data_IF_181323224903
#
_entry.id   IF_181323224903
#
_cell.length_a   1.000
_cell.length_b   1.000
_cell.length_c   1.000
_cell.angle_alpha   90.00
_cell.angle_beta   90.00
_cell.angle_gamma   90.00
#
_symmetry.space_group_name_H-M   'P 1'
#
loop_
_entity.id
_entity.type
_entity.pdbx_description
1 polymer ?
#
# COMPACT_ATOMS: atom_id res chain seq x y z
N UNK A 1 -0.86 22.89 -11.17
CA UNK A 1 -0.67 21.29 -11.47
C UNK A 1 0.64 20.99 -11.42
N UNK A 2 0.61 19.57 -11.07
CA UNK A 2 2.26 18.87 -11.42
C UNK A 2 1.92 17.21 -12.00
N UNK A 3 3.19 16.93 -12.64
CA UNK A 3 3.23 16.00 -12.97
C UNK A 3 4.67 14.75 -12.70
N UNK A 4 4.69 13.59 -12.49
CA UNK A 4 5.91 13.07 -12.45
C UNK A 4 5.86 12.03 -12.74
N UNK A 5 6.48 11.35 -13.73
CA UNK A 5 6.67 10.08 -13.93
C UNK A 5 8.42 9.24 -13.21
N UNK A 6 8.23 8.24 -13.19
CA UNK A 6 9.45 7.82 -12.82
C UNK A 6 9.55 5.85 -13.18
N UNK A 7 10.57 5.70 -13.53
CA UNK A 7 10.77 4.41 -13.84
C UNK A 7 11.97 3.75 -12.73
N UNK A 8 11.13 2.54 -11.64
CA UNK A 8 12.22 1.77 -10.65
C UNK A 8 12.42 0.54 -10.77
N UNK A 9 13.73 -0.04 -10.65
CA UNK A 9 14.02 -1.35 -10.96
C UNK A 9 14.55 -1.79 -9.71
N UNK A 10 13.96 -3.27 -9.59
CA UNK A 10 14.24 -3.84 -8.24
C UNK A 10 15.12 -5.49 -8.47
N UNK A 11 16.16 -5.77 -7.99
CA UNK A 11 16.73 -7.06 -7.95
C UNK A 11 16.06 -8.07 -7.53
N UNK A 12 15.22 -7.97 -6.66
CA UNK A 12 14.10 -8.86 -5.81
C UNK A 12 13.16 -9.56 -6.83
N UNK A 13 13.16 -8.59 -7.70
CA UNK A 13 11.96 -9.14 -9.12
C UNK A 13 12.93 -10.35 -10.28
N UNK A 14 11.78 -10.92 -10.89
CA UNK A 14 11.97 -11.94 -11.98
C UNK A 14 12.73 -10.58 -13.00
N UNK A 15 13.29 -11.28 -14.24
CA UNK A 15 13.66 -10.22 -15.10
C UNK A 15 12.43 -9.96 -15.99
N UNK A 16 11.02 -10.16 -16.03
CA UNK A 16 10.09 -9.87 -16.01
C UNK A 16 9.65 -8.72 -15.62
N UNK A 17 9.84 -8.59 -14.26
CA UNK A 17 8.82 -7.84 -13.41
C UNK A 17 9.85 -6.80 -12.78
N UNK A 18 11.02 -6.60 -13.11
CA UNK A 18 12.25 -6.30 -12.72
C UNK A 18 12.02 -4.60 -12.70
N UNK A 19 11.22 -4.22 -13.67
CA UNK A 19 11.18 -2.73 -13.74
C UNK A 19 9.44 -2.44 -13.39
N UNK A 20 9.01 -1.64 -12.66
CA UNK A 20 8.07 -0.92 -12.53
C UNK A 20 7.73 0.39 -13.06
N UNK A 21 6.71 1.01 -13.70
CA UNK A 21 6.29 2.32 -14.18
C UNK A 21 5.41 3.29 -12.97
N UNK A 22 6.10 4.24 -12.80
CA UNK A 22 5.17 5.06 -11.79
C UNK A 22 4.71 6.63 -12.15
N UNK A 23 3.53 6.79 -12.08
CA UNK A 23 3.53 7.92 -12.78
C UNK A 23 2.49 8.58 -11.40
N UNK A 24 2.70 10.20 -11.36
CA UNK A 24 1.50 10.55 -10.33
C UNK A 24 1.18 12.16 -10.85
N UNK A 25 0.26 12.62 -10.59
CA UNK A 25 -0.68 13.70 -11.37
C UNK A 25 -1.12 14.52 -10.22
N UNK A 26 -1.31 16.16 -9.90
CA UNK A 26 -2.34 16.83 -9.32
C UNK A 26 -2.53 18.16 -10.25
N UNK A 27 -3.94 18.56 -9.71
CA UNK A 27 -4.39 19.61 -10.21
C UNK A 27 -5.08 20.38 -9.04
N UNK A 28 -4.40 21.61 -9.14
CA UNK A 28 -5.75 22.64 -8.06
C UNK A 28 -5.98 24.10 -8.91
N UNK A 29 -7.09 24.27 -8.69
CA UNK A 29 -7.85 25.15 -9.19
C UNK A 29 -8.39 26.74 -8.36
N UNK A 30 -8.03 27.41 -7.91
CA UNK A 30 -8.57 28.42 -7.14
C UNK A 30 -10.06 29.49 -7.85
N UNK A 31 -11.00 28.82 -7.42
CA UNK A 31 -12.04 28.97 -8.60
C UNK A 31 -12.44 30.82 -7.93
N UNK A 32 -12.15 30.84 -6.48
CA UNK A 32 -12.44 32.50 -6.02
C UNK A 32 -11.39 33.44 -6.41
N UNK A 33 -10.27 33.19 -7.22
CA UNK A 33 -9.73 34.05 -8.11
C UNK A 33 -10.61 34.14 -9.62
N UNK A 34 -11.33 33.67 -9.79
CA UNK A 34 -12.13 33.83 -11.08
C UNK A 34 -13.07 34.62 -11.38
N UNK A 35 -12.95 35.87 -12.52
CA UNK A 35 -13.94 36.58 -12.77
C UNK A 35 -15.25 36.34 -12.66
N UNK A 36 -15.68 35.23 -13.09
CA UNK A 36 -17.31 34.75 -12.89
C UNK A 36 -17.85 34.55 -11.46
N UNK A 37 -16.79 34.32 -10.46
CA UNK A 37 -16.90 34.02 -9.09
C UNK A 37 -17.39 35.29 -8.01
N UNK A 38 -18.29 35.55 -8.05
CA UNK A 38 -18.95 36.58 -7.26
C UNK A 38 -19.78 36.48 -6.15
N UNK A 39 -19.33 35.98 -5.05
CA UNK A 39 -20.03 35.28 -4.20
C UNK A 39 -19.50 35.87 -2.69
N UNK A 40 -19.80 36.90 -2.13
CA UNK A 40 -19.78 38.15 -1.14
C UNK A 40 -19.46 37.39 -0.09
N UNK A 41 -19.61 36.07 -0.37
CA UNK A 41 -19.83 35.57 1.08
C UNK A 41 -19.08 34.26 1.70
N UNK A 42 -18.01 33.66 0.27
CA UNK A 42 -17.13 32.65 -0.02
C UNK A 42 -15.94 33.64 -0.26
N UNK A 43 -14.85 33.44 0.85
CA UNK A 43 -13.77 34.59 0.71
C UNK A 43 -12.21 33.49 -0.20
N UNK A 44 -12.55 32.30 0.25
CA UNK A 44 -11.26 31.33 -0.68
C UNK A 44 -12.05 30.09 -0.80
N UNK A 45 -12.32 29.40 -2.30
CA UNK A 45 -12.64 28.18 -2.65
C UNK A 45 -11.54 27.75 -3.67
N UNK A 46 -10.84 26.65 -3.61
CA UNK A 46 -9.87 25.82 -4.06
C UNK A 46 -10.68 24.41 -4.19
N UNK A 47 -10.92 23.85 -5.31
CA UNK A 47 -10.79 22.34 -6.04
C UNK A 47 -9.38 22.21 -6.13
N UNK A 48 -9.09 20.60 -6.03
CA UNK A 48 -7.71 19.70 -5.95
C UNK A 48 -8.13 18.41 -6.38
N UNK A 49 -7.43 18.03 -7.11
CA UNK A 49 -7.70 15.93 -7.27
C UNK A 49 -6.07 15.89 -7.74
N UNK A 50 -5.57 14.55 -7.14
CA UNK A 50 -4.84 13.90 -7.42
C UNK A 50 -4.85 12.89 -7.86
N UNK A 51 -3.81 11.76 -9.04
CA UNK A 51 -3.92 10.65 -9.02
C UNK A 51 -2.38 10.20 -9.06
N UNK A 52 -2.17 9.01 -8.38
CA UNK A 52 -0.88 8.60 -8.32
C UNK A 52 -0.77 7.35 -8.07
N UNK A 53 0.26 6.11 -8.87
CA UNK A 53 0.98 5.08 -9.10
C UNK A 53 1.60 5.32 -8.15
N UNK A 54 2.50 4.36 -7.21
CA UNK A 54 3.63 3.94 -6.49
C UNK A 54 3.96 2.38 -6.48
N UNK A 55 5.16 2.21 -6.24
CA UNK A 55 5.35 0.74 -6.08
C UNK A 55 5.58 0.28 -4.85
N UNK A 56 5.59 -1.11 -4.32
CA UNK A 56 6.48 -1.19 -3.05
C UNK A 56 7.03 -2.65 -3.72
N UNK A 57 8.72 -2.58 -2.86
CA UNK A 57 9.79 -4.01 -3.68
C UNK A 57 9.95 -4.58 -2.00
N UNK A 58 9.21 -4.63 -1.16
CA UNK A 58 9.54 -4.78 0.44
C UNK A 58 9.12 -6.43 0.91
N UNK A 59 10.18 -7.33 0.04
CA UNK A 59 10.22 -8.95 0.21
C UNK A 59 10.81 -9.14 1.04
N UNK A 60 10.88 -9.85 1.80
CA UNK A 60 11.47 -10.73 2.57
C UNK A 60 11.26 -12.60 2.87
N UNK A 61 12.44 -12.87 2.51
CA UNK A 61 13.82 -13.02 2.03
C UNK A 61 13.74 -11.97 0.49
N UNK A 62 14.91 -11.14 0.54
CA UNK A 62 14.91 -10.05 -0.96
C UNK A 62 15.39 -11.44 -1.64
N UNK A 63 15.98 -12.80 -2.05
CA UNK A 63 16.03 -13.75 -2.77
C UNK A 63 14.91 -14.19 -3.11
N UNK A 64 13.83 -14.03 -3.44
CA UNK A 64 12.56 -15.07 -3.93
C UNK A 64 12.82 -15.79 -5.16
N UNK A 65 13.62 -15.29 -6.17
CA UNK A 65 13.32 -15.42 -7.70
C UNK A 65 14.50 -16.84 -7.54
N UNK A 66 15.40 -17.10 -6.13
CA UNK A 66 15.97 -18.08 -6.33
C UNK A 66 15.71 -19.36 -5.49
N UNK A 67 15.57 -20.64 -5.82
CA UNK A 67 15.66 -21.55 -4.61
C UNK A 67 16.84 -21.95 -3.82
N UNK A 68 16.31 -21.92 -2.52
CA UNK A 68 17.70 -22.88 -2.09
C UNK A 68 16.85 -23.66 -1.08
N UNK A 69 18.25 -24.14 -1.28
CA UNK A 69 18.76 -25.41 -0.02
C UNK A 69 19.21 -25.39 0.99
N UNK A 70 19.06 -26.23 2.03
CA UNK A 70 19.33 -26.25 3.33
C UNK A 70 20.23 -27.76 3.54
N UNK A 71 21.35 -27.41 3.96
CA UNK A 71 22.05 -28.79 4.23
C UNK A 71 21.91 -29.50 5.97
N UNK A 72 21.62 -30.41 5.84
CA UNK A 72 21.82 -31.03 7.94
C UNK A 72 23.08 -31.15 7.75
N UNK A 73 24.02 -30.17 8.66
CA UNK A 73 24.80 -30.68 9.89
C UNK A 73 24.60 -31.68 11.19
N UNK A 74 25.06 -32.75 11.28
CA UNK A 74 25.60 -33.58 12.29
C UNK A 74 24.27 -34.39 12.95
N UNK A 75 24.31 -34.95 13.83
CA UNK A 75 23.75 -36.19 14.79
C UNK A 75 22.19 -35.50 15.39
N UNK A 76 21.56 -34.81 14.66
CA UNK A 76 20.53 -34.62 15.52
C UNK A 76 18.90 -34.22 14.01
N UNK A 77 17.84 -34.70 14.70
CA UNK A 77 16.77 -34.20 14.32
C UNK A 77 16.32 -33.81 13.12
N UNK A 78 17.01 -33.26 11.88
CA UNK A 78 17.43 -32.80 10.98
C UNK A 78 18.06 -33.61 9.67
N UNK A 79 17.14 -34.59 8.89
CA UNK A 79 17.32 -35.21 8.07
C UNK A 79 18.55 -35.42 7.01
N UNK A 80 19.93 -36.02 7.73
CA UNK A 80 20.61 -36.48 6.78
C UNK A 80 19.99 -37.73 6.42
N UNK A 81 20.20 -37.97 5.00
CA UNK A 81 20.26 -39.99 4.45
C UNK A 81 20.76 -40.63 5.05
N UNK A 82 20.55 -41.62 5.47
CA UNK A 82 21.58 -42.79 6.01
C UNK A 82 21.58 -43.68 4.47
N UNK A 83 22.65 -43.51 3.97
CA UNK A 83 23.32 -44.46 3.08
C UNK A 83 24.23 -45.68 3.74
N UNK A 84 23.40 -46.33 3.86
CA UNK A 84 24.33 -47.73 4.27
C UNK A 84 24.50 -47.44 6.21
N UNK A 85 25.83 -47.98 6.64
CA UNK A 85 26.06 -47.65 7.85
C UNK A 85 26.79 -46.44 8.04
N UNK A 86 27.14 -45.34 7.34
CA UNK A 86 27.92 -43.98 7.49
C UNK A 86 26.93 -43.07 7.72
N UNK A 87 26.86 -42.26 9.25
CA UNK A 87 26.15 -41.19 9.73
C UNK A 87 26.72 -40.06 9.71
N UNK A 88 28.04 -39.91 8.40
CA UNK A 88 28.25 -38.50 7.99
C UNK A 88 27.65 -38.13 6.68
N UNK A 89 26.80 -38.92 6.03
CA UNK A 89 26.50 -38.90 5.08
C UNK A 89 25.23 -37.16 5.20
N UNK A 90 25.51 -36.46 4.39
CA UNK A 90 25.10 -34.66 4.25
C UNK A 90 23.27 -34.74 3.40
N UNK A 91 22.90 -34.77 4.56
CA UNK A 91 21.45 -34.77 3.37
C UNK A 91 20.97 -32.89 2.99
N UNK A 92 20.49 -33.14 1.87
CA UNK A 92 20.45 -31.66 1.28
C UNK A 92 18.79 -31.66 0.95
N UNK A 93 18.07 -30.72 1.64
CA UNK A 93 16.60 -30.17 1.11
C UNK A 93 16.12 -28.60 0.64
N UNK A 94 14.76 -29.17 0.06
CA UNK A 94 14.43 -27.22 -0.39
C UNK A 94 14.60 -26.62 0.83
N UNK A 95 14.91 -25.23 0.87
CA UNK A 95 14.59 -24.89 1.85
C UNK A 95 13.43 -23.82 1.72
N UNK A 96 13.52 -23.22 0.28
CA UNK A 96 12.54 -22.38 -0.16
C UNK A 96 12.21 -22.76 -1.53
N UNK A 97 11.03 -22.23 -1.91
CA UNK A 97 10.82 -22.35 -3.43
C UNK A 97 11.21 -21.22 -4.22
N UNK A 98 11.50 -20.64 -5.47
CA UNK A 98 11.48 -19.91 -6.06
C UNK A 98 10.20 -19.33 -6.53
N UNK A 99 10.02 -17.81 -6.61
CA UNK A 99 8.73 -17.39 -7.68
C UNK A 99 9.53 -16.54 -8.54
N UNK A 100 9.73 -16.99 -9.53
CA UNK A 100 9.92 -15.86 -11.00
C UNK A 100 8.76 -14.93 -11.47
N UNK A 101 8.26 -15.22 -11.23
CA UNK A 101 6.70 -14.14 -11.75
C UNK A 101 6.39 -13.08 -10.49
N UNK A 102 7.44 -13.02 -9.66
CA UNK A 102 7.22 -12.15 -8.40
C UNK A 102 7.63 -10.72 -8.99
N UNK A 103 6.82 -10.27 -8.74
CA UNK A 103 6.64 -8.06 -9.08
C UNK A 103 6.18 -7.41 -7.92
N UNK A 104 5.98 -6.13 -8.50
CA UNK A 104 5.92 -4.68 -7.62
C UNK A 104 4.63 -5.15 -7.37
N UNK A 105 4.02 -4.62 -5.74
CA UNK A 105 3.08 -4.60 -5.56
C UNK A 105 2.98 -3.15 -5.34
N UNK A 106 1.54 -2.39 -6.50
CA UNK A 106 1.22 -1.24 -6.51
C UNK A 106 -0.25 -0.55 -6.08
N UNK A 107 0.19 0.60 -5.81
CA UNK A 107 -0.64 1.25 -5.00
C UNK A 107 -1.24 2.39 -5.66
N UNK A 108 -2.81 2.23 -6.19
CA UNK A 108 -2.50 3.80 -7.01
C UNK A 108 -3.67 3.94 -5.77
N UNK A 109 -3.42 5.70 -5.87
CA UNK A 109 -4.83 6.65 -4.67
C UNK A 109 -5.26 7.84 -6.13
N UNK A 110 -6.40 7.83 -5.86
CA UNK A 110 -7.06 9.17 -6.09
C UNK A 110 -7.83 10.12 -5.05
N UNK A 111 -7.13 10.88 -5.06
CA UNK A 111 -7.91 11.89 -3.88
C UNK A 111 -8.75 13.54 -5.01
N UNK A 112 -9.42 13.55 -4.28
CA UNK A 112 -10.66 14.88 -4.79
C UNK A 112 -11.42 15.60 -3.54
N UNK A 113 -11.02 16.93 -3.24
CA UNK A 113 -11.30 17.68 -2.68
C UNK A 113 -11.43 19.14 -2.76
N UNK A 114 -11.75 19.92 -1.44
CA UNK A 114 -12.08 21.29 -1.58
C UNK A 114 -11.61 22.26 -0.55
N UNK A 115 -11.31 23.10 -0.29
CA UNK A 115 -10.61 23.93 0.54
C UNK A 115 -11.69 25.07 0.53
N UNK A 116 -12.50 25.61 1.70
CA UNK A 116 -13.25 26.35 1.28
C UNK A 116 -13.40 27.84 2.72
N UNK A 117 -13.18 28.96 2.35
CA UNK A 117 -13.18 30.04 3.57
C UNK A 117 -14.22 30.97 3.38
N UNK A 118 -14.60 31.13 4.54
CA UNK A 118 -16.07 31.79 4.34
C UNK A 118 -16.22 32.70 6.00
N UNK A 119 -17.30 33.46 5.84
CA UNK A 119 -17.30 34.91 6.71
C UNK A 119 -16.39 35.54 6.97
N UNK A 120 -15.68 36.28 6.20
CA UNK A 120 -13.81 36.43 6.72
C UNK A 120 -13.07 35.99 6.76
N UNK A 121 -13.12 35.13 6.44
CA UNK A 121 -11.96 33.70 6.57
C UNK A 121 -12.40 33.28 8.48
N UNK A 122 -13.21 33.89 8.95
CA UNK A 122 -13.71 33.02 10.38
C UNK A 122 -14.15 31.87 10.36
N UNK A 123 -14.67 31.42 9.39
CA UNK A 123 -14.97 29.77 9.19
C UNK A 123 -13.78 29.27 7.60
N UNK A 124 -13.49 27.80 8.18
CA UNK A 124 -12.90 27.37 7.17
C UNK A 124 -13.63 25.57 7.45
N UNK A 125 -13.59 25.16 5.77
CA UNK A 125 -14.31 24.22 5.55
C UNK A 125 -13.24 23.29 4.56
N UNK A 126 -12.89 21.87 4.78
CA UNK A 126 -12.05 20.90 3.94
C UNK A 126 -12.52 19.86 3.92
N UNK A 127 -12.40 19.25 3.22
CA UNK A 127 -13.31 18.29 2.72
C UNK A 127 -12.30 17.12 0.97
N UNK A 128 -12.45 15.93 1.54
CA UNK A 128 -11.69 15.36 0.86
C UNK A 128 -12.39 13.92 0.97
N UNK A 129 -12.23 13.42 -0.56
CA UNK A 129 -12.99 12.01 -0.81
C UNK A 129 -11.22 11.13 -1.32
N UNK A 130 -11.00 10.19 -0.67
CA UNK A 130 -9.97 9.87 -1.51
C UNK A 130 -10.09 8.18 -1.57
N UNK A 131 -9.45 7.39 -2.65
CA UNK A 131 -9.80 6.51 -2.70
C UNK A 131 -8.06 5.06 -3.01
N UNK A 132 -7.67 4.57 -2.50
CA UNK A 132 -6.70 4.04 -2.66
C UNK A 132 -6.70 2.14 -2.44
N UNK A 133 -6.11 2.11 -3.75
CA UNK A 133 -5.89 0.53 -4.12
C UNK A 133 -5.03 -0.44 -4.47
N UNK A 134 -4.35 -1.36 -3.40
CA UNK A 134 -3.64 -2.16 -3.60
C UNK A 134 -3.73 -3.50 -4.07
N UNK A 135 -2.95 -3.25 -5.63
CA UNK A 135 -2.75 -4.92 -6.03
C UNK A 135 -1.65 -5.47 -6.05
N UNK A 136 -1.53 -7.06 -5.93
CA UNK A 136 -0.49 -8.10 -6.10
C UNK A 136 -0.03 -7.60 -4.43
N UNK A 137 -0.46 -7.80 -3.40
CA UNK A 137 -0.62 -7.57 -2.37
C UNK A 137 0.90 -8.96 -2.44
N UNK A 138 2.03 -8.35 -1.72
CA UNK A 138 2.99 -9.18 -1.25
C UNK A 138 2.89 -10.42 -0.05
N UNK A 139 2.26 -11.68 -0.57
CA UNK A 139 2.33 -12.39 0.60
C UNK A 139 2.96 -14.00 0.55
N UNK A 140 3.20 -14.65 1.41
CA UNK A 140 3.86 -15.78 1.23
C UNK A 140 2.72 -17.01 1.85
N UNK A 141 1.97 -17.73 1.28
CA UNK A 141 0.87 -18.61 1.33
C UNK A 141 1.82 -19.88 2.23
N UNK A 142 0.61 -20.29 3.23
CA UNK A 142 1.18 -21.49 3.59
C UNK A 142 1.04 -22.27 2.76
N UNK A 143 2.25 -23.22 2.88
CA UNK A 143 2.34 -24.49 2.16
C UNK A 143 1.43 -26.20 2.78
N UNK A 144 1.05 -26.78 2.12
CA UNK A 144 0.86 -28.12 2.46
C UNK A 144 1.95 -28.66 2.98
N UNK A 145 1.25 -30.03 4.37
CA UNK A 145 2.70 -30.18 4.95
C UNK A 145 3.08 -31.25 4.20
N UNK A 146 2.70 -31.80 3.38
CA UNK A 146 3.23 -33.07 1.97
C UNK A 146 4.50 -32.78 1.46
N UNK A 147 4.45 -30.95 1.62
CA UNK A 147 6.04 -30.60 0.58
C UNK A 147 6.89 -30.47 1.98
N UNK A 148 6.80 -31.31 3.24
CA UNK A 148 7.61 -30.92 3.89
C UNK A 148 7.53 -29.64 4.93
N UNK A 149 8.89 -29.74 5.25
CA UNK A 149 9.43 -27.84 5.96
C UNK A 149 10.29 -26.88 4.90
N UNK A 150 9.87 -27.05 3.72
CA UNK A 150 10.04 -25.64 2.84
C UNK A 150 9.37 -24.82 3.17
N UNK A 151 9.80 -23.36 2.65
CA UNK A 151 8.89 -22.68 2.69
C UNK A 151 8.19 -21.96 1.56
N UNK A 152 6.94 -21.62 1.73
CA UNK A 152 6.56 -20.98 0.50
C UNK A 152 7.41 -19.90 -0.38
N UNK A 153 7.13 -19.97 -1.31
CA UNK A 153 7.94 -18.28 -1.86
C UNK A 153 6.66 -17.20 -1.92
N UNK A 154 6.94 -16.44 -1.64
CA UNK A 154 6.30 -14.81 -1.48
C UNK A 154 5.59 -14.76 -3.24
N UNK A 155 4.49 -14.11 -3.00
CA UNK A 155 3.72 -14.34 -4.31
C UNK A 155 2.91 -12.97 -3.93
N UNK A 156 2.69 -12.41 -5.28
CA UNK A 156 1.79 -11.29 -5.38
C UNK A 156 0.33 -11.39 -5.39
N UNK A 157 -0.49 -11.40 -4.31
CA UNK A 157 -1.80 -11.95 -4.01
C UNK A 157 -2.76 -11.25 -3.18
N UNK A 158 -4.06 -11.37 -4.61
CA UNK A 158 -5.05 -10.24 -3.68
C UNK A 158 -4.92 -9.10 -3.86
N UNK A 159 -5.82 -8.40 -4.29
CA UNK A 159 -6.27 -6.61 -4.04
C UNK A 159 -6.86 -6.44 -3.20
N UNK A 160 -6.45 -5.65 -2.68
CA UNK A 160 -7.33 -4.29 -1.41
C UNK A 160 -7.66 -2.83 -1.78
N UNK A 161 -8.96 -2.71 -1.40
CA UNK A 161 -9.65 -1.15 -1.93
C UNK A 161 -9.94 -0.53 -0.41
N UNK A 162 -9.29 0.46 -0.46
CA UNK A 162 -10.00 1.45 1.03
C UNK A 162 -10.64 3.32 0.15
N UNK A 163 -11.97 3.26 0.57
CA UNK A 163 -12.19 4.20 0.22
C UNK A 163 -12.60 5.22 1.64
N UNK A 164 -12.67 6.37 1.53
CA UNK A 164 -12.99 7.24 2.92
C UNK A 164 -13.37 9.31 2.21
N UNK A 165 -14.18 9.65 3.29
CA UNK A 165 -14.21 10.94 3.70
C UNK A 165 -13.25 11.43 4.88
N UNK A 166 -12.84 12.67 4.52
CA UNK A 166 -11.65 13.30 5.39
C UNK A 166 -12.93 14.92 5.69
N UNK A 167 -13.22 15.06 6.65
CA UNK A 167 -13.66 16.25 6.53
C UNK A 167 -13.00 17.43 8.20
N UNK A 168 -13.13 18.33 7.34
CA UNK A 168 -12.08 19.36 8.74
C UNK A 168 -13.01 20.61 9.14
N UNK A 169 -13.44 20.87 9.98
CA UNK A 169 -14.04 22.15 10.34
C UNK A 169 -13.14 22.96 10.98
N UNK A 170 -13.02 24.05 10.57
CA UNK A 170 -12.30 25.21 11.64
C UNK A 170 -12.94 26.33 12.16
N UNK A 171 -12.59 27.05 13.05
CA UNK A 171 -13.44 28.37 13.46
C UNK A 171 -12.40 29.12 14.36
N UNK A 172 -12.32 30.23 13.76
CA UNK A 172 -11.05 31.48 14.18
C UNK A 172 -11.49 32.54 14.49
N UNK A 173 -11.80 33.04 15.29
CA UNK A 173 -12.40 34.26 16.01
C UNK A 173 -11.49 35.46 16.02
N UNK A 174 -10.83 35.99 14.94
CA UNK A 174 -9.08 36.46 15.62
C UNK A 174 -9.47 38.17 16.14
N UNK A 175 -10.80 38.74 15.77
CA UNK A 175 -11.26 40.07 15.31
C UNK A 175 -11.62 40.36 16.67
N UNK A 176 -11.78 39.41 17.90
CA UNK A 176 -12.16 40.09 19.18
C UNK A 176 -11.20 40.84 19.99
N UNK A 177 -11.26 41.91 20.67
CA UNK A 177 -10.23 42.51 21.61
C UNK A 177 -9.78 42.06 22.83
N UNK A 178 -10.53 40.97 23.26
CA UNK A 178 -10.41 40.65 24.52
C UNK A 178 -10.13 38.85 24.29
N UNK A 179 -10.64 38.45 23.80
CA UNK A 179 -10.87 37.06 23.47
C UNK A 179 -10.65 36.72 22.21
N UNK A 180 -9.67 35.47 21.83
CA UNK A 180 -9.19 34.66 20.90
C UNK A 180 -9.85 33.55 20.78
N UNK A 181 -10.60 33.29 20.13
CA UNK A 181 -11.00 31.68 20.21
C UNK A 181 -10.56 31.45 18.75
N UNK A 182 -10.42 29.62 18.53
CA UNK A 182 -10.13 28.78 17.64
C UNK A 182 -10.39 27.45 18.09
N UNK A 183 -11.07 27.18 17.23
CA UNK A 183 -11.73 25.20 17.00
C UNK A 183 -11.56 24.93 15.85
N UNK A 184 -10.80 23.06 16.01
CA UNK A 184 -10.76 22.29 15.06
C UNK A 184 -11.70 21.59 15.18
N UNK A 185 -12.80 20.83 14.20
CA UNK A 185 -13.20 19.43 14.34
C UNK A 185 -13.16 18.76 13.29
N UNK A 186 -12.38 17.76 13.62
CA UNK A 186 -12.03 16.65 12.50
C UNK A 186 -13.16 15.45 11.97
N UNK A 187 -13.68 14.98 11.55
CA UNK A 187 -14.15 14.19 11.06
C UNK A 187 -13.95 13.12 9.76
N UNK A 188 -13.11 11.95 10.04
CA UNK A 188 -12.88 10.71 9.08
C UNK A 188 -13.88 9.44 9.09
N UNK A 189 -14.47 9.05 7.84
CA UNK A 189 -14.85 7.90 7.53
C UNK A 189 -13.84 6.71 6.68
N UNK A 190 -13.39 5.79 6.81
CA UNK A 190 -12.73 4.77 5.96
C UNK A 190 -13.32 3.36 5.90
N UNK A 191 -13.71 2.61 4.73
CA UNK A 191 -14.09 1.40 4.64
C UNK A 191 -13.17 0.78 3.59
N UNK A 192 -12.53 -0.17 4.22
CA UNK A 192 -11.72 -1.09 3.42
C UNK A 192 -12.48 -2.38 2.78
N UNK A 193 -11.81 -3.00 1.69
CA UNK A 193 -12.26 -3.96 1.45
C UNK A 193 -11.54 -4.91 0.87
N UNK A 194 -11.37 -6.33 0.61
CA UNK A 194 -10.61 -7.29 -0.02
C UNK A 194 -11.45 -7.54 -1.02
N UNK A 195 -10.81 -6.92 -2.51
CA UNK A 195 -11.82 -6.74 -3.50
C UNK A 195 -11.44 -8.26 -4.21
N UNK A 196 -10.24 -8.53 -4.32
CA UNK A 196 -9.66 -10.09 -4.86
C UNK A 196 -8.55 -10.88 -4.68
N UNK A 197 -8.80 -12.00 -3.99
CA UNK A 197 -7.91 -13.04 -3.53
C UNK A 197 -7.94 -14.01 -4.75
N UNK A 198 -6.56 -14.43 -4.42
CA UNK A 198 -6.70 -15.75 -5.09
C UNK A 198 -6.94 -16.80 -4.61
N UNK A 199 -8.00 -17.51 -5.23
CA UNK A 199 -9.27 -18.82 -5.26
C UNK A 199 -7.46 -19.85 -4.47
N UNK A 200 -8.18 -19.96 -3.60
CA UNK A 200 -7.60 -21.58 -2.91
C UNK A 200 -6.38 -21.31 -1.76
N UNK A 201 -5.73 -19.87 -1.74
CA UNK A 201 -4.29 -19.89 -0.60
C UNK A 201 -4.63 -19.14 0.56
N UNK A 202 -5.80 -18.79 0.88
CA UNK A 202 -6.21 -17.59 2.09
C UNK A 202 -6.69 -18.86 3.08
N UNK A 203 -6.39 -20.02 2.98
CA UNK A 203 -7.20 -20.49 4.36
C UNK A 203 -6.66 -20.02 5.83
N UNK A 204 -7.55 -18.92 5.74
CA UNK A 204 -7.94 -18.03 7.02
C UNK A 204 -8.24 -18.88 7.88
N UNK A 205 -7.57 -18.62 9.38
CA UNK A 205 -7.59 -19.72 10.50
C UNK A 205 -8.75 -18.83 11.13
N UNK A 206 -10.00 -19.42 11.34
CA UNK A 206 -11.43 -18.81 12.04
C UNK A 206 -10.90 -18.47 12.90
N UNK A 207 -10.46 -17.32 13.70
CA UNK A 207 -10.82 -16.84 14.61
C UNK A 207 -12.28 -16.67 15.19
N UNK A 208 -12.58 -17.66 15.90
CA UNK A 208 -14.12 -17.86 16.81
C UNK A 208 -13.83 -16.89 17.93
#
# INVERSE_FOLDING_TARGET
ASFSARRDGSFAFGTNNKFGNFFAGSLGWIVSDEDFFKVNFIDYLKLRGSFGITGNENVNPQFQRISTLTYAYGTGQNAGYTFGNDPTSIGATIASFKNEDLGWEKQKQLNAGFDLNFSNSKFSLTADYFEKQISGLLFTPSLSLYLGTASAPTANIGTTKTSGFDLNLGYNNATGKNWKVSSNLTFTTAKNEVTETNNGLITGGGYG
#
